data_IF_571143743879
#
_entry.id   IF_571143743879
#
_cell.length_a   1.000
_cell.length_b   1.000
_cell.length_c   1.000
_cell.angle_alpha   90.00
_cell.angle_beta   90.00
_cell.angle_gamma   90.00
#
_symmetry.space_group_name_H-M   'P 1'
#
loop_
_entity.id
_entity.type
_entity.pdbx_description
1 polymer ?
#
# COMPACT_ATOMS: atom_id res chain seq x y z
N UNK A 1 -2.48 22.05 14.51
CA UNK A 1 -1.15 20.98 14.27
C UNK A 1 -2.25 20.11 13.63
N UNK A 2 -1.70 19.36 12.59
CA UNK A 2 -2.20 18.44 11.87
C UNK A 2 -1.53 17.54 12.46
N UNK A 3 -2.72 16.10 12.14
CA UNK A 3 -2.36 14.94 12.74
C UNK A 3 -1.30 14.22 11.64
N UNK A 4 -0.72 13.50 12.00
CA UNK A 4 0.62 12.86 11.20
C UNK A 4 -0.12 12.06 9.80
N UNK A 5 -1.61 11.24 10.24
CA UNK A 5 -2.52 10.49 9.26
C UNK A 5 -2.97 11.88 8.55
N UNK A 6 -3.51 13.09 8.77
CA UNK A 6 -3.87 14.13 8.08
C UNK A 6 -3.00 14.73 6.68
N UNK A 7 -1.49 15.09 7.68
CA UNK A 7 -0.54 15.12 6.85
C UNK A 7 -0.51 14.16 5.65
N UNK A 8 0.10 12.64 5.55
CA UNK A 8 -0.02 12.09 4.95
C UNK A 8 -1.37 11.49 3.70
N UNK A 9 -2.48 12.14 3.99
CA UNK A 9 -3.03 12.27 3.32
C UNK A 9 -3.00 13.32 2.13
N UNK A 10 -2.14 14.72 2.64
CA UNK A 10 -1.86 15.90 1.95
C UNK A 10 -0.84 15.26 0.90
N UNK A 11 0.06 14.23 1.82
CA UNK A 11 1.43 14.20 0.67
C UNK A 11 0.85 13.23 -0.20
N UNK A 12 -0.14 12.50 -0.20
CA UNK A 12 -0.48 11.36 -1.17
C UNK A 12 -1.04 12.42 -2.13
N UNK A 13 -1.95 13.27 -2.06
CA UNK A 13 -2.44 13.89 -2.98
C UNK A 13 -1.86 15.15 -4.08
N UNK A 14 -0.49 15.30 -2.86
CA UNK A 14 0.60 15.85 -3.43
C UNK A 14 1.41 15.22 -4.45
N UNK A 15 1.44 14.17 -4.18
CA UNK A 15 2.53 12.84 -4.75
C UNK A 15 1.85 12.31 -6.19
N UNK A 16 0.30 12.43 -6.31
CA UNK A 16 -0.50 12.16 -7.18
C UNK A 16 -0.67 13.58 -8.78
N UNK A 17 -0.76 14.64 -7.63
CA UNK A 17 -0.53 16.16 -8.60
C UNK A 17 1.08 15.78 -8.98
N UNK A 18 2.12 15.45 -8.76
CA UNK A 18 3.36 16.01 -8.99
C UNK A 18 3.56 14.81 -10.09
N UNK A 19 2.78 13.65 -10.39
CA UNK A 19 3.48 12.41 -11.40
C UNK A 19 2.56 12.57 -12.53
N UNK A 20 1.18 13.10 -12.31
CA UNK A 20 0.52 13.65 -13.33
C UNK A 20 1.06 14.63 -14.28
N UNK A 21 1.32 15.69 -13.83
CA UNK A 21 1.82 17.08 -13.92
C UNK A 21 3.18 16.50 -15.10
N UNK A 22 4.52 15.82 -14.04
CA UNK A 22 5.57 15.58 -14.68
C UNK A 22 5.21 14.69 -16.06
N UNK A 23 4.30 13.54 -15.72
CA UNK A 23 4.45 12.55 -16.49
C UNK A 23 2.57 12.31 -16.64
N UNK A 24 1.88 12.88 -17.65
CA UNK A 24 1.11 12.80 -17.87
C UNK A 24 0.41 12.12 -19.40
N UNK A 25 1.49 11.25 -19.98
CA UNK A 25 1.08 10.54 -20.80
C UNK A 25 1.41 8.98 -20.02
N UNK A 26 1.66 8.52 -19.19
CA UNK A 26 1.36 7.63 -18.07
C UNK A 26 0.56 7.23 -17.19
N UNK A 27 -0.49 6.26 -17.50
CA UNK A 27 -1.58 5.72 -17.17
C UNK A 27 -1.13 4.73 -16.01
N UNK A 28 -1.56 5.05 -14.93
CA UNK A 28 -1.50 4.99 -13.63
C UNK A 28 -0.21 5.36 -12.94
N UNK A 29 0.44 6.34 -13.65
CA UNK A 29 1.84 6.31 -12.74
C UNK A 29 1.80 6.92 -11.44
N UNK A 30 0.34 7.93 -11.20
CA UNK A 30 0.30 8.69 -9.89
C UNK A 30 0.00 7.71 -8.91
N UNK A 31 -0.59 6.67 -9.38
CA UNK A 31 -1.27 5.47 -8.23
C UNK A 31 -0.21 4.46 -7.80
N UNK A 32 0.06 4.46 -6.69
CA UNK A 32 0.89 4.11 -6.00
C UNK A 32 1.05 2.80 -5.64
N UNK A 33 1.51 1.64 -6.47
CA UNK A 33 1.71 0.14 -6.34
C UNK A 33 1.84 -0.19 -4.85
N UNK A 34 2.05 0.09 -3.72
CA UNK A 34 2.45 -0.10 -2.80
C UNK A 34 3.18 1.53 -1.71
N UNK A 35 2.46 1.43 -0.13
CA UNK A 35 3.10 1.97 0.67
C UNK A 35 3.50 1.30 1.91
N UNK A 36 4.58 1.75 2.52
CA UNK A 36 5.41 1.26 3.71
C UNK A 36 5.50 1.91 4.84
N UNK A 37 5.58 1.72 5.81
CA UNK A 37 5.97 2.57 6.99
C UNK A 37 7.74 2.40 7.09
N UNK A 38 8.04 3.78 7.19
CA UNK A 38 10.04 3.84 7.30
C UNK A 38 10.05 4.07 8.71
N UNK A 39 10.97 3.19 9.15
CA UNK A 39 11.58 3.23 10.37
C UNK A 39 12.97 2.93 10.41
N UNK A 40 13.69 3.70 11.12
CA UNK A 40 15.07 3.79 11.09
C UNK A 40 15.79 3.95 12.78
N UNK A 41 16.68 3.10 12.92
CA UNK A 41 16.81 2.75 14.90
C UNK A 41 15.35 2.68 15.69
N UNK A 42 14.35 2.35 15.29
CA UNK A 42 13.55 1.75 16.51
C UNK A 42 12.60 3.38 15.99
N UNK A 43 12.76 3.92 15.38
CA UNK A 43 11.89 5.39 15.87
C UNK A 43 10.99 5.85 14.63
N UNK A 44 10.28 5.97 14.27
CA UNK A 44 9.34 6.43 12.58
C UNK A 44 9.45 7.56 12.36
N UNK A 45 10.33 7.20 11.15
CA UNK A 45 10.45 8.57 10.51
C UNK A 45 9.49 8.72 9.35
N UNK A 46 8.62 8.16 8.50
CA UNK A 46 7.92 8.59 7.71
C UNK A 46 7.18 7.33 7.14
N UNK A 47 6.81 7.57 5.69
CA UNK A 47 6.46 6.72 4.96
C UNK A 47 7.15 6.24 3.15
N UNK A 48 7.05 5.48 2.91
CA UNK A 48 7.67 4.90 1.45
C UNK A 48 6.66 4.60 0.25
N UNK A 49 6.64 5.24 -0.84
CA UNK A 49 5.66 5.30 -1.90
C UNK A 49 6.63 4.46 -3.33
N UNK A 50 6.05 3.25 -3.42
CA UNK A 50 6.20 2.71 -4.71
C UNK A 50 5.50 2.91 -6.11
N UNK A 51 6.10 3.35 -6.64
CA UNK A 51 5.20 3.81 -8.11
C UNK A 51 5.73 2.40 -9.49
N UNK A 52 5.45 2.65 -10.33
CA UNK A 52 5.60 1.80 -11.44
C UNK A 52 7.27 2.05 -11.45
N UNK A 53 7.62 3.72 -12.33
CA UNK A 53 8.69 3.65 -12.40
C UNK A 53 9.15 4.75 -11.27
N UNK A 54 8.88 5.44 -10.17
CA UNK A 54 9.21 6.09 -9.31
C UNK A 54 9.25 5.18 -7.95
N UNK A 55 9.89 5.77 -6.96
CA UNK A 55 9.94 5.84 -5.42
C UNK A 55 9.98 6.92 -5.14
N UNK A 56 9.06 7.16 -3.68
CA UNK A 56 9.31 8.29 -2.66
C UNK A 56 9.28 8.51 -1.75
N UNK A 57 9.67 8.82 -0.92
CA UNK A 57 9.54 8.83 0.37
C UNK A 57 9.69 10.16 0.98
N UNK A 58 8.25 10.06 2.24
CA UNK A 58 8.04 11.16 3.06
C UNK A 58 8.57 11.26 4.57
N UNK A 59 9.46 12.17 4.92
CA UNK A 59 10.15 12.29 5.98
C UNK A 59 9.13 13.15 6.86
N UNK A 60 8.74 12.88 8.11
CA UNK A 60 7.84 13.17 8.81
C UNK A 60 8.12 14.56 9.93
N UNK A 61 9.11 14.46 10.39
CA UNK A 61 10.02 15.22 11.20
C UNK A 61 10.44 16.68 10.25
N UNK A 62 11.52 16.06 9.13
CA UNK A 62 11.66 17.66 8.18
C UNK A 62 10.40 18.01 8.03
N UNK A 63 9.16 17.22 7.34
CA UNK A 63 7.85 17.25 6.58
C UNK A 63 8.47 17.40 5.04
N UNK A 64 9.42 16.45 4.51
CA UNK A 64 10.14 16.74 3.64
C UNK A 64 9.94 15.48 2.44
N UNK A 65 9.16 15.73 1.05
CA UNK A 65 9.38 14.87 0.19
C UNK A 65 9.85 14.58 -1.03
N UNK A 66 10.98 13.49 -0.87
CA UNK A 66 12.13 13.07 -2.03
C UNK A 66 11.46 12.21 -2.50
N UNK A 67 11.87 12.40 -3.72
CA UNK A 67 11.08 11.68 -5.06
C UNK A 67 12.37 11.09 -5.97
N UNK A 68 12.50 9.98 -6.40
CA UNK A 68 13.88 9.34 -7.32
C UNK A 68 13.24 8.46 -7.99
N UNK A 69 13.99 8.05 -8.95
CA UNK A 69 13.92 7.09 -10.08
C UNK A 69 13.87 5.85 -9.71
N UNK A 70 13.80 4.66 -10.69
CA UNK A 70 14.65 2.85 -10.14
C UNK A 70 16.28 3.25 -10.40
N UNK A 71 16.84 4.21 -10.84
CA UNK A 71 18.07 3.89 -10.59
C UNK A 71 18.82 4.91 -8.92
N UNK A 72 17.86 5.37 -8.17
CA UNK A 72 17.86 5.95 -7.40
C UNK A 72 18.27 7.55 -7.11
N UNK A 73 18.34 8.11 -8.51
CA UNK A 73 18.44 9.56 -8.57
C UNK A 73 17.45 10.28 -8.24
N UNK A 74 17.48 11.68 -7.18
CA UNK A 74 16.24 12.75 -6.98
C UNK A 74 15.86 13.24 -8.11
N UNK A 75 14.64 13.18 -8.40
CA UNK A 75 14.14 13.87 -9.45
C UNK A 75 13.75 15.24 -8.80
N UNK A 76 12.71 15.13 -7.75
CA UNK A 76 12.50 16.39 -6.88
C UNK A 76 12.34 15.95 -5.29
N UNK A 77 12.42 17.18 -5.03
CA UNK A 77 12.25 17.43 -3.05
C UNK A 77 11.38 18.37 -2.73
N UNK A 78 10.32 17.91 -2.38
CA UNK A 78 8.62 19.17 -1.63
C UNK A 78 9.13 19.31 -0.34
N UNK A 79 8.96 20.05 -0.06
CA UNK A 79 8.99 21.02 1.29
C UNK A 79 7.25 20.95 1.65
N UNK A 80 6.94 21.06 3.13
CA UNK A 80 5.71 21.63 3.86
C UNK A 80 4.96 22.45 2.82
N UNK A 81 5.48 23.24 2.06
CA UNK A 81 4.92 24.86 1.80
C UNK A 81 4.58 24.33 0.63
N UNK A 82 5.60 23.38 -0.47
CA UNK A 82 5.49 23.14 -1.46
C UNK A 82 4.57 21.72 -1.63
N UNK A 83 4.06 20.47 -0.98
CA UNK A 83 3.52 19.57 -0.43
C UNK A 83 2.15 20.24 -0.32
N UNK A 84 1.88 21.31 0.15
CA UNK A 84 0.37 22.05 0.40
C UNK A 84 -0.33 22.89 -0.91
N UNK A 85 0.98 23.70 -1.69
CA UNK A 85 0.50 23.86 -3.10
C UNK A 85 -0.13 22.81 -3.70
N UNK A 86 0.93 21.96 -4.12
CA UNK A 86 0.25 20.69 -5.20
C UNK A 86 -0.64 19.82 -4.58
N UNK A 87 -1.14 19.97 -3.39
CA UNK A 87 -2.44 18.90 -3.01
C UNK A 87 -3.54 20.01 -3.32
N UNK A 88 -3.38 20.97 -2.89
CA UNK A 88 -4.39 21.87 -2.77
C UNK A 88 -4.89 22.13 -4.64
N UNK A 89 -3.94 21.83 -5.59
CA UNK A 89 -4.05 22.24 -6.76
C UNK A 89 -4.68 21.00 -7.69
N UNK A 90 -4.29 19.87 -6.43
CA UNK A 90 -5.14 18.67 -7.53
C UNK A 90 -6.59 18.45 -6.68
N UNK A 91 -7.07 19.03 -5.78
CA UNK A 91 -8.43 19.06 -4.94
C UNK A 91 -9.42 19.77 -5.82
N UNK A 92 -8.49 20.86 -5.88
CA UNK A 92 -9.07 21.78 -7.34
C UNK A 92 -9.75 21.36 -8.66
N UNK A 93 -8.64 20.81 -9.22
CA UNK A 93 -8.79 20.13 -10.89
C UNK A 93 -9.45 19.27 -10.55
N UNK A 94 -9.75 18.00 -9.30
CA UNK A 94 -10.43 16.81 -9.64
C UNK A 94 -11.89 16.73 -8.44
N UNK A 95 -12.12 18.06 -8.05
CA UNK A 95 -13.55 18.35 -7.52
C UNK A 95 -13.68 17.01 -6.91
N UNK A 96 -13.18 16.37 -6.34
CA UNK A 96 -13.29 15.42 -5.10
C UNK A 96 -13.32 15.84 -3.67
N UNK A 97 -14.16 15.81 -3.07
CA UNK A 97 -14.25 16.18 -1.56
C UNK A 97 -13.49 15.87 -0.88
N UNK A 98 -12.72 15.82 0.09
CA UNK A 98 -11.63 15.53 0.78
C UNK A 98 -12.25 14.10 1.58
N UNK A 99 -12.03 12.86 1.31
CA UNK A 99 -12.28 11.65 2.23
C UNK A 99 -12.32 11.82 3.38
N UNK A 100 -13.48 12.02 3.81
CA UNK A 100 -14.03 12.03 5.17
C UNK A 100 -13.55 10.72 5.78
N UNK A 101 -12.53 10.69 6.78
CA UNK A 101 -12.44 9.21 7.12
C UNK A 101 -13.26 8.77 7.90
N UNK A 102 -14.46 8.04 7.53
CA UNK A 102 -15.19 7.28 8.64
C UNK A 102 -14.54 6.27 8.35
N UNK A 103 -14.24 6.22 10.01
CA UNK A 103 -13.89 4.58 10.66
C UNK A 103 -14.77 3.77 10.22
N UNK A 104 -15.28 3.13 9.36
CA UNK A 104 -15.86 2.05 9.40
C UNK A 104 -15.64 0.96 10.29
N UNK A 105 -16.47 0.95 11.48
CA UNK A 105 -15.81 -0.23 12.28
C UNK A 105 -15.90 -1.37 11.81
N UNK A 106 -14.55 -1.80 12.33
CA UNK A 106 -14.53 -3.31 11.71
C UNK A 106 -15.27 -3.91 12.93
N UNK A 107 -16.29 -5.15 12.55
CA UNK A 107 -17.65 -5.62 13.39
C UNK A 107 -16.94 -6.79 13.09
N UNK A 108 -16.39 -7.25 14.32
CA UNK A 108 -16.27 -8.91 14.22
C UNK A 108 -17.25 -9.42 14.99
N UNK A 109 -17.21 -10.36 13.43
CA UNK A 109 -18.35 -11.54 13.73
C UNK A 109 -17.98 -12.86 14.32
N UNK A 110 -18.38 -12.96 15.81
CA UNK A 110 -17.47 -14.31 16.68
C UNK A 110 -18.58 -15.24 16.09
N UNK A 111 -17.76 -16.05 15.85
CA UNK A 111 -18.02 -17.75 16.05
C UNK A 111 -19.17 -18.18 15.49
N UNK A 112 -19.55 -19.58 14.94
CA UNK A 112 -20.07 -20.57 15.55
C UNK A 112 -19.75 -21.73 14.42
N UNK A 113 -20.06 -23.17 14.72
CA UNK A 113 -19.39 -24.32 13.56
C UNK A 113 -20.61 -24.69 13.33
N UNK A 114 -21.05 -25.36 12.17
CA UNK A 114 -21.95 -26.12 11.94
C UNK A 114 -21.71 -27.66 11.60
N UNK A 115 -22.39 -28.61 12.62
CA UNK A 115 -22.48 -29.85 12.60
C UNK A 115 -23.91 -30.08 11.56
N UNK A 116 -24.06 -31.25 11.23
CA UNK A 116 -24.89 -32.18 11.02
C UNK A 116 -24.90 -32.36 9.16
N UNK A 117 -24.51 -33.62 8.52
CA UNK A 117 -25.07 -35.09 8.82
C UNK A 117 -25.65 -35.47 8.01
N UNK A 118 -24.97 -36.83 7.41
CA UNK A 118 -26.01 -37.71 6.80
C UNK A 118 -26.33 -37.28 5.07
N UNK A 119 -26.32 -38.35 4.26
CA UNK A 119 -25.66 -39.65 3.90
C UNK A 119 -25.78 -39.75 2.53
N UNK A 120 -25.17 -40.51 1.64
CA UNK A 120 -25.87 -41.51 0.69
C UNK A 120 -24.46 -42.45 0.35
N UNK A 121 -24.51 -43.38 0.70
CA UNK A 121 -23.26 -44.47 -0.10
C UNK A 121 -23.38 -45.06 -1.24
N UNK A 122 -22.40 -45.35 -2.31
CA UNK A 122 -21.63 -45.98 -2.90
C UNK A 122 -20.20 -47.05 -2.48
N UNK A 123 -20.45 -47.80 -1.80
CA UNK A 123 -20.05 -48.81 -1.99
C UNK A 123 -19.12 -49.83 -3.17
N UNK A 124 -17.53 -50.42 -2.27
CA UNK A 124 -16.92 -51.70 -2.72
C UNK A 124 -15.48 -51.42 -3.74
N UNK A 125 -14.69 -52.09 -3.02
CA UNK A 125 -13.44 -52.00 -3.59
C UNK A 125 -12.50 -50.83 -4.70
N UNK A 126 -10.93 -50.93 -4.54
CA UNK A 126 -9.91 -52.46 -4.11
C UNK A 126 -8.54 -51.65 -3.37
N UNK A 127 -8.27 -51.78 -2.70
CA UNK A 127 -6.95 -52.42 -2.06
C UNK A 127 -5.59 -52.38 -2.88
N UNK A 128 -4.74 -51.75 -2.77
CA UNK A 128 -3.05 -51.81 -2.70
C UNK A 128 -2.43 -50.25 -2.23
N UNK A 129 -1.61 -50.33 -1.27
CA UNK A 129 -0.60 -51.23 -0.63
C UNK A 129 0.80 -51.30 -1.13
N UNK A 130 1.38 -50.42 -1.09
CA UNK A 130 3.21 -50.10 -1.00
C UNK A 130 4.09 -49.66 -1.80
N UNK A 131 5.28 -49.31 -1.56
CA UNK A 131 5.47 -48.43 -0.57
C UNK A 131 6.80 -47.35 -0.91
N UNK A 132 7.32 -46.56 -0.16
CA UNK A 132 8.44 -45.54 -0.41
C UNK A 132 9.65 -46.10 -1.11
N UNK A 133 10.18 -45.28 -2.16
CA UNK A 133 12.04 -46.40 -2.17
C UNK A 133 12.80 -45.38 -1.32
N UNK A 134 13.49 -46.18 -0.69
CA UNK A 134 15.01 -45.84 0.37
C UNK A 134 16.15 -45.50 -0.54
N UNK A 135 16.64 -44.30 0.24
CA UNK A 135 17.74 -43.39 -0.12
C UNK A 135 19.03 -44.54 0.30
N UNK A 136 19.73 -45.01 -0.89
CA UNK A 136 21.16 -45.25 -0.87
C UNK A 136 21.94 -44.67 -0.96
N UNK A 137 23.10 -44.52 -0.15
CA UNK A 137 24.15 -43.96 -0.31
C UNK A 137 25.01 -44.74 -0.89
N UNK A 138 26.14 -44.28 -1.42
CA UNK A 138 27.61 -45.38 -1.98
C UNK A 138 28.25 -44.01 -2.45
#
# INVERSE_FOLDING_TARGET
MMMNSQRLCVVRDCLREWLNKSYPDEVDAADPRGEATLIRDGFFCGRRFRFPLHQAVWFVEEDEVKIRDLQGNVLATLRGEEIDQAAESWRVECGHPRPTLSIVGVSNEDSQPQEAGQSAATDLRDSESLPMPQLRAA
#
